data_IF_478729053664
#
_entry.id   IF_478729053664
#
_cell.length_a   1.000
_cell.length_b   1.000
_cell.length_c   1.000
_cell.angle_alpha   90.00
_cell.angle_beta   90.00
_cell.angle_gamma   90.00
#
_symmetry.space_group_name_H-M   'P 1'
#
loop_
_entity.id
_entity.type
_entity.pdbx_description
1 polymer ?
#
# COMPACT_ATOMS: atom_id res chain seq x y z
N UNK A 1 -27.25 31.98 -21.87
CA UNK A 1 -27.97 30.98 -21.52
C UNK A 1 -26.51 29.91 -21.93
N UNK A 2 -25.81 29.41 -20.95
CA UNK A 2 -25.98 28.42 -19.41
C UNK A 2 -25.81 27.42 -19.90
N UNK A 3 -24.92 26.38 -19.57
CA UNK A 3 -23.48 26.60 -18.76
C UNK A 3 -22.86 25.57 -19.02
N UNK A 4 -21.09 25.91 -18.72
CA UNK A 4 -20.08 25.28 -18.41
C UNK A 4 -20.38 24.23 -17.82
N UNK A 5 -20.27 22.70 -18.52
CA UNK A 5 -20.27 21.61 -17.87
C UNK A 5 -18.89 21.75 -17.19
N UNK A 6 -18.59 22.01 -16.48
CA UNK A 6 -17.59 21.78 -15.04
C UNK A 6 -17.93 20.15 -15.19
N UNK A 7 -16.98 19.32 -16.04
CA UNK A 7 -16.78 17.66 -16.26
C UNK A 7 -15.65 18.09 -15.50
N UNK A 8 -16.31 17.17 -13.72
CA UNK A 8 -15.31 16.92 -12.82
C UNK A 8 -14.17 15.85 -13.63
N UNK A 9 -13.33 16.41 -13.61
CA UNK A 9 -11.65 15.47 -14.45
C UNK A 9 -11.22 14.79 -13.42
N UNK A 10 -12.25 14.00 -12.74
CA UNK A 10 -12.06 12.60 -12.07
C UNK A 10 -12.38 11.38 -12.35
N UNK A 11 -13.19 11.22 -13.26
CA UNK A 11 -13.07 9.81 -14.32
C UNK A 11 -12.42 10.10 -15.55
N UNK A 12 -11.28 9.66 -14.94
CA UNK A 12 -10.01 8.94 -16.16
C UNK A 12 -9.65 8.05 -16.15
N UNK A 13 -10.44 6.93 -17.32
CA UNK A 13 -9.76 5.53 -18.01
C UNK A 13 -11.00 4.72 -17.92
N UNK A 14 -12.42 4.77 -17.74
CA UNK A 14 -13.28 4.42 -18.02
C UNK A 14 -13.14 3.13 -19.02
N UNK A 15 -12.24 2.34 -19.92
CA UNK A 15 -12.62 0.85 -20.54
C UNK A 15 -11.63 0.24 -20.79
N UNK A 16 -10.04 0.14 -20.14
CA UNK A 16 -9.22 -1.20 -19.38
C UNK A 16 -9.90 -1.30 -18.04
N UNK A 17 -9.28 -2.89 -18.34
CA UNK A 17 -9.57 -3.23 -17.21
C UNK A 17 -8.70 -2.62 -15.86
N UNK A 18 -9.14 -1.56 -14.97
CA UNK A 18 -8.32 -1.30 -14.41
C UNK A 18 -7.99 -1.29 -13.24
N UNK A 19 -6.34 -1.30 -13.44
CA UNK A 19 -5.46 -1.77 -12.20
C UNK A 19 -5.65 -0.84 -11.16
N UNK A 20 -6.46 -1.31 -9.66
CA UNK A 20 -5.96 0.13 -8.56
C UNK A 20 -5.14 -0.05 -7.64
N UNK A 21 -4.25 0.69 -7.53
CA UNK A 21 -3.09 0.83 -6.12
C UNK A 21 -3.18 1.59 -5.39
N UNK A 22 -2.96 0.40 -4.20
CA UNK A 22 -3.37 1.11 -2.84
C UNK A 22 -1.78 1.06 -1.73
N UNK A 23 -1.09 1.65 -2.00
CA UNK A 23 -0.22 1.97 -1.14
C UNK A 23 -0.20 2.50 0.65
N UNK A 24 0.13 1.57 1.26
CA UNK A 24 -0.20 1.48 2.68
C UNK A 24 0.97 2.28 3.82
N UNK A 25 0.78 3.47 4.01
CA UNK A 25 1.94 4.42 4.63
C UNK A 25 1.21 4.22 6.28
N UNK A 26 2.45 4.83 6.91
CA UNK A 26 2.51 5.08 8.63
C UNK A 26 3.30 4.71 9.39
N UNK A 27 3.51 4.72 10.40
CA UNK A 27 4.74 4.45 11.24
C UNK A 27 4.71 2.69 11.70
N UNK A 28 5.79 2.44 12.32
CA UNK A 28 6.02 1.05 12.07
C UNK A 28 5.70 0.91 13.28
N UNK A 29 4.89 -0.69 13.27
CA UNK A 29 3.68 -1.30 14.54
C UNK A 29 2.55 -0.99 14.24
N UNK A 30 1.94 -0.10 13.63
CA UNK A 30 0.61 0.65 12.97
C UNK A 30 -0.31 -0.28 12.15
N UNK A 31 0.38 -1.83 11.99
CA UNK A 31 -0.47 -3.13 11.36
C UNK A 31 -0.58 -2.32 9.89
N UNK A 32 0.11 -2.20 9.23
CA UNK A 32 0.12 -1.58 7.79
C UNK A 32 0.11 -3.13 6.85
N UNK A 33 1.12 -4.14 7.76
CA UNK A 33 1.16 -4.95 6.79
C UNK A 33 0.02 -6.35 7.24
N UNK A 34 -0.71 -6.23 8.45
CA UNK A 34 -1.96 -6.54 8.89
C UNK A 34 -3.35 -6.44 7.85
N UNK A 35 -3.05 -5.58 8.30
CA UNK A 35 -4.41 -4.46 7.01
C UNK A 35 -4.20 -4.86 5.46
N UNK A 36 -3.00 -4.76 5.37
CA UNK A 36 -2.83 -5.30 3.93
C UNK A 36 -3.52 -7.00 3.37
N UNK A 37 -2.79 -7.46 4.17
CA UNK A 37 -3.64 -9.22 4.55
C UNK A 37 -5.05 -9.47 4.56
N UNK A 38 -5.66 -8.35 5.53
CA UNK A 38 -7.21 -8.27 5.70
C UNK A 38 -7.51 -7.84 3.79
N UNK A 39 -6.92 -6.86 3.41
CA UNK A 39 -7.83 -6.12 2.26
C UNK A 39 -7.80 -7.30 1.50
N UNK A 40 -6.40 -8.03 1.35
CA UNK A 40 -6.41 -9.24 0.11
C UNK A 40 -7.02 -10.35 0.55
N UNK A 41 -7.60 -10.50 1.85
CA UNK A 41 -8.27 -12.12 2.14
C UNK A 41 -7.38 -12.53 2.59
N UNK A 42 -6.17 -12.52 2.55
CA UNK A 42 -5.28 -13.92 2.84
C UNK A 42 -4.16 -13.30 3.59
N UNK A 43 -2.66 -14.25 4.10
CA UNK A 43 -1.81 -13.74 4.54
C UNK A 43 -0.39 -13.58 3.14
N UNK A 44 -0.26 -12.59 3.09
CA UNK A 44 0.65 -12.17 1.67
C UNK A 44 1.61 -11.78 2.18
N UNK A 45 1.61 -10.70 3.29
CA UNK A 45 2.62 -9.76 3.85
C UNK A 45 2.92 -10.72 5.19
N UNK A 46 4.06 -10.81 5.30
CA UNK A 46 4.43 -10.81 6.40
C UNK A 46 4.21 -9.50 7.99
N UNK A 47 3.20 -10.25 8.79
CA UNK A 47 2.98 -9.25 10.15
C UNK A 47 3.46 -9.92 10.93
N UNK A 48 4.11 -8.88 11.93
CA UNK A 48 4.03 -9.99 13.68
C UNK A 48 3.68 -8.51 14.53
N UNK A 49 3.17 -9.25 15.95
CA UNK A 49 2.69 -8.03 16.33
C UNK A 49 4.71 -7.75 17.30
N UNK A 50 5.42 -6.93 16.78
CA UNK A 50 6.41 -6.08 17.11
C UNK A 50 6.99 -4.92 16.66
N UNK A 51 7.17 -4.55 18.00
CA UNK A 51 7.78 -2.81 18.10
C UNK A 51 8.88 -2.51 17.09
N UNK A 52 9.57 -3.35 17.17
CA UNK A 52 10.51 -3.74 15.92
C UNK A 52 10.06 -4.00 14.50
N UNK A 53 10.83 -3.27 13.35
CA UNK A 53 10.42 -3.25 12.03
C UNK A 53 10.24 -4.27 11.70
N UNK A 54 9.33 -5.22 10.87
CA UNK A 54 9.10 -6.23 10.89
C UNK A 54 9.22 -6.29 8.93
N UNK A 55 8.84 -5.03 8.42
CA UNK A 55 8.92 -4.80 6.90
C UNK A 55 10.41 -3.53 6.84
N UNK A 56 11.22 -3.72 6.25
CA UNK A 56 12.89 -2.90 5.74
C UNK A 56 12.49 -2.83 4.39
N UNK A 57 11.67 -3.31 3.67
CA UNK A 57 11.28 -2.66 2.36
C UNK A 57 10.33 -2.56 1.45
N UNK A 58 9.73 -2.20 0.70
CA UNK A 58 8.54 -2.06 0.14
C UNK A 58 8.12 -3.43 -0.79
N UNK A 59 6.89 -4.07 -0.05
CA UNK A 59 6.49 -5.24 -0.45
C UNK A 59 5.40 -4.75 -1.21
N UNK A 60 5.14 -5.33 -2.70
CA UNK A 60 3.95 -5.63 -3.53
C UNK A 60 2.95 -6.58 -4.01
N UNK A 61 1.95 -6.93 -3.14
CA UNK A 61 0.83 -7.79 -3.67
C UNK A 61 -0.56 -7.84 -4.72
N UNK A 62 -0.53 -8.43 -5.31
CA UNK A 62 -1.65 -7.98 -6.27
C UNK A 62 -2.60 -9.21 -5.54
N UNK A 63 -4.30 -9.05 -6.40
CA UNK A 63 -5.24 -9.66 -6.25
C UNK A 63 -6.41 -9.71 -7.15
N UNK A 64 -7.32 -10.49 -8.20
CA UNK A 64 -8.78 -9.62 -8.97
C UNK A 64 -9.21 -9.35 -8.10
N UNK A 65 -10.08 -8.61 -8.23
CA UNK A 65 -11.59 -8.21 -7.30
C UNK A 65 -12.76 -9.19 -8.33
N UNK A 66 -13.94 -9.54 -7.17
CA UNK A 66 -14.96 -9.68 -7.93
C UNK A 66 -15.65 -9.52 -9.02
N UNK A 67 -15.47 -8.18 -9.52
CA UNK A 67 -15.68 -6.83 -10.32
C UNK A 67 -14.73 -7.13 -11.59
N UNK A 68 -13.96 -7.90 -11.32
CA UNK A 68 -12.43 -8.31 -12.67
C UNK A 68 -11.61 -7.21 -12.84
N UNK A 69 -11.41 -6.41 -11.89
CA UNK A 69 -10.70 -5.09 -11.50
C UNK A 69 -9.38 -5.82 -10.50
N UNK A 70 -7.89 -5.53 -11.10
CA UNK A 70 -6.77 -5.85 -10.28
C UNK A 70 -6.51 -4.71 -9.05
N UNK A 71 -5.91 -5.21 -8.03
CA UNK A 71 -5.64 -4.83 -6.58
C UNK A 71 -4.36 -4.68 -6.45
N UNK A 72 -3.46 -4.01 -7.05
CA UNK A 72 -2.20 -4.19 -6.46
C UNK A 72 -2.55 -3.21 -4.49
N UNK A 73 -1.67 -3.84 -4.24
CA UNK A 73 -1.32 -3.47 -2.93
C UNK A 73 0.12 -3.40 -2.19
N UNK A 74 0.52 -2.19 -1.83
CA UNK A 74 1.80 -2.02 -1.33
C UNK A 74 1.69 -1.49 -0.10
N UNK A 75 2.64 -2.68 0.78
CA UNK A 75 3.19 -2.09 2.50
C UNK A 75 4.46 -1.18 2.13
N UNK A 76 4.81 -0.81 3.18
CA UNK A 76 5.65 0.54 3.05
C UNK A 76 6.48 0.05 4.25
N UNK A 77 7.98 0.64 4.58
CA UNK A 77 8.09 0.72 5.96
C UNK A 77 8.18 1.58 6.32
N UNK A 78 8.30 1.64 7.67
CA UNK A 78 7.82 2.78 9.11
C UNK A 78 8.18 4.37 8.89
N UNK A 79 7.48 5.18 8.23
CA UNK A 79 7.91 6.76 7.77
C UNK A 79 8.75 7.23 8.83
N UNK A 80 8.56 7.13 10.01
CA UNK A 80 9.21 7.90 11.30
C UNK A 80 10.37 7.19 11.88
N UNK A 81 10.58 5.56 11.43
CA UNK A 81 11.64 4.66 12.37
C UNK A 81 13.09 5.44 12.23
N UNK A 82 13.57 6.32 12.71
CA UNK A 82 14.79 6.90 13.41
C UNK A 82 15.94 5.87 13.54
N UNK A 83 15.43 4.29 13.77
CA UNK A 83 16.46 3.43 14.49
C UNK A 83 16.87 2.61 13.31
N UNK A 84 17.00 3.20 11.95
CA UNK A 84 18.24 2.59 11.71
C UNK A 84 19.26 3.56 12.69
N UNK A 85 19.94 2.85 13.12
CA UNK A 85 21.32 2.60 13.34
C UNK A 85 21.91 2.89 12.07
N UNK A 86 23.19 3.87 11.72
CA UNK A 86 23.82 4.06 10.46
C UNK A 86 24.42 2.62 10.81
N UNK A 87 25.35 1.40 9.83
CA UNK A 87 25.68 0.53 9.71
C UNK A 87 27.06 0.78 10.00
N UNK A 88 27.44 0.78 11.10
CA UNK A 88 29.04 1.48 11.73
C UNK A 88 29.53 0.48 10.78
N UNK A 89 30.10 0.18 9.45
CA UNK A 89 30.86 -0.49 8.50
C UNK A 89 32.47 -0.51 9.66
N UNK A 90 32.75 -1.61 10.60
CA UNK A 90 33.54 -1.37 11.52
C UNK A 90 35.14 -1.50 10.89
N UNK A 91 35.77 -1.13 10.64
CA UNK A 91 37.23 -1.41 10.24
C UNK A 91 38.14 -1.75 10.58
#
# INVERSE_FOLDING_TARGET
MGGSAYVDDWEFTSSLSESRTLVLVGKTGNGKSATGNSILGKRAFKSKSSFAGVTNTCELQRTVLEDGHILNVIDTPGLFDLSAEPEIMTT
#
